data_IF_506885395876
#
_entry.id   IF_506885395876
#
_cell.length_a   1.000
_cell.length_b   1.000
_cell.length_c   1.000
_cell.angle_alpha   90.00
_cell.angle_beta   90.00
_cell.angle_gamma   90.00
#
_symmetry.space_group_name_H-M   'P 1'
#
loop_
_entity.id
_entity.type
_entity.pdbx_description
1 polymer ?
#
# COMPACT_ATOMS: atom_id res chain seq x y z
N UNK A 1 7.91 -13.60 -2.04
CA UNK A 1 8.92 -13.01 -2.64
C UNK A 1 9.57 -12.91 -1.56
N UNK A 2 10.83 -12.21 -1.60
CA UNK A 2 11.88 -11.22 -0.80
C UNK A 2 12.44 -9.97 -1.54
N UNK A 3 12.63 -9.05 -1.54
CA UNK A 3 13.69 -8.03 -1.61
C UNK A 3 14.02 -7.27 -0.29
N UNK A 4 15.43 -6.82 -0.94
CA UNK A 4 16.33 -5.70 -0.49
C UNK A 4 16.44 -4.69 -1.09
N UNK A 5 16.45 -3.38 -0.33
CA UNK A 5 16.19 -2.28 -1.57
C UNK A 5 16.82 -1.06 -0.04
N UNK A 6 17.54 -0.22 -0.95
CA UNK A 6 17.96 1.33 -0.17
C UNK A 6 16.87 2.40 -0.63
N UNK A 7 16.87 3.07 0.35
CA UNK A 7 16.06 4.53 -0.05
C UNK A 7 17.46 5.44 -0.77
N UNK A 8 16.69 6.59 -1.73
CA UNK A 8 17.41 7.07 -2.53
C UNK A 8 17.48 8.53 -1.07
N UNK A 9 18.13 9.65 -1.61
CA UNK A 9 18.17 10.54 -1.33
C UNK A 9 17.63 11.56 -1.56
N UNK A 10 17.17 11.60 -2.87
CA UNK A 10 16.44 12.64 -3.67
C UNK A 10 14.59 11.90 -3.57
N UNK A 11 14.09 13.21 -4.14
CA UNK A 11 12.85 12.37 -4.58
C UNK A 11 12.56 11.47 -5.43
N UNK A 12 13.49 11.92 -6.96
CA UNK A 12 13.04 11.01 -7.66
C UNK A 12 13.97 9.59 -8.12
N UNK A 13 14.73 9.50 -6.83
CA UNK A 13 15.15 8.50 -6.31
C UNK A 13 16.47 8.30 -7.53
N UNK A 14 17.37 8.97 -7.97
CA UNK A 14 18.11 9.24 -8.83
C UNK A 14 20.04 8.99 -7.87
N UNK A 15 19.83 9.15 -6.53
CA UNK A 15 21.02 9.43 -5.84
C UNK A 15 20.80 8.63 -4.58
N UNK A 16 21.68 7.63 -4.30
CA UNK A 16 21.85 6.39 -3.59
C UNK A 16 23.08 7.27 -2.66
N UNK A 17 22.96 7.78 -1.42
CA UNK A 17 23.86 7.92 -0.94
C UNK A 17 24.67 7.20 0.15
N UNK A 18 25.84 7.10 0.79
CA UNK A 18 26.08 6.06 1.73
C UNK A 18 25.06 6.55 3.12
N UNK A 19 24.77 7.51 3.31
CA UNK A 19 23.36 7.54 4.55
C UNK A 19 22.64 7.18 4.17
N UNK A 20 21.67 6.54 2.99
CA UNK A 20 20.09 6.05 2.95
C UNK A 20 20.24 5.08 3.29
N UNK A 21 19.07 4.92 3.97
CA UNK A 21 18.10 3.83 4.83
C UNK A 21 18.67 2.62 3.98
N UNK A 22 18.57 1.75 4.34
CA UNK A 22 17.79 0.41 3.35
C UNK A 22 16.71 -0.17 3.98
N UNK A 23 16.63 -1.10 3.41
CA UNK A 23 15.80 -2.11 4.02
C UNK A 23 15.56 -3.51 3.45
N UNK A 24 14.24 -4.41 4.07
CA UNK A 24 14.11 -5.44 3.69
C UNK A 24 12.53 -5.81 3.28
N UNK A 25 12.41 -6.42 2.47
CA UNK A 25 10.97 -6.92 2.24
C UNK A 25 10.49 -8.38 2.20
N UNK A 26 9.80 -9.24 2.83
CA UNK A 26 9.07 -10.66 2.88
C UNK A 26 7.79 -10.54 2.68
N UNK A 27 7.17 -11.30 1.58
CA UNK A 27 5.55 -11.53 1.44
C UNK A 27 5.53 -13.22 0.79
N UNK A 28 4.77 -13.63 2.13
CA UNK A 28 4.02 -14.89 1.59
C UNK A 28 2.57 -14.87 1.46
N UNK A 29 2.06 -15.39 0.33
CA UNK A 29 0.46 -15.68 -0.04
C UNK A 29 0.38 -16.81 -0.52
N UNK A 30 -0.82 -17.53 -0.73
CA UNK A 30 -1.54 -18.75 -0.81
C UNK A 30 -3.18 -18.32 -1.08
N UNK A 31 -3.69 -19.09 -1.91
CA UNK A 31 -4.89 -19.42 -2.30
C UNK A 31 -5.15 -20.67 -1.11
N UNK A 32 -6.36 -20.08 -0.24
CA UNK A 32 -6.93 -21.07 0.93
C UNK A 32 -8.05 -22.20 0.24
N UNK A 33 -8.82 -21.18 -0.53
CA UNK A 33 -9.87 -21.95 -1.41
C UNK A 33 -9.84 -21.91 -2.80
N UNK A 34 -10.60 -22.49 -3.16
CA UNK A 34 -11.00 -21.99 -4.76
C UNK A 34 -12.20 -22.80 -4.99
N UNK A 35 -13.40 -22.47 -5.60
CA UNK A 35 -14.41 -22.93 -5.66
C UNK A 35 -15.09 -22.89 -7.25
N UNK A 36 -16.36 -23.10 -7.57
CA UNK A 36 -16.93 -22.85 -8.83
C UNK A 36 -17.10 -21.39 -9.41
N UNK A 37 -17.26 -21.18 -10.33
CA UNK A 37 -17.81 -19.46 -10.47
C UNK A 37 -16.33 -18.62 -10.36
N UNK A 38 -15.02 -18.93 -10.57
CA UNK A 38 -13.55 -18.64 -10.09
C UNK A 38 -13.80 -17.81 -8.72
N UNK A 39 -14.23 -18.24 -8.04
CA UNK A 39 -14.50 -18.03 -6.51
C UNK A 39 -12.68 -18.59 -6.15
N UNK A 40 -12.58 -17.99 -5.36
CA UNK A 40 -11.11 -17.55 -4.86
C UNK A 40 -11.02 -17.41 -3.69
N UNK A 41 -10.75 -17.64 -2.47
CA UNK A 41 -9.68 -17.27 -1.15
C UNK A 41 -8.55 -16.78 -0.88
N UNK A 42 -8.33 -15.71 -0.50
CA UNK A 42 -6.75 -15.49 -0.83
C UNK A 42 -6.52 -15.07 0.50
N UNK A 43 -5.20 -15.80 0.87
CA UNK A 43 -4.63 -14.25 2.35
C UNK A 43 -3.27 -14.70 1.48
N UNK A 44 -2.81 -13.99 2.86
CA UNK A 44 -1.24 -13.43 2.45
C UNK A 44 -0.96 -12.94 3.90
N UNK A 45 0.46 -13.34 4.48
CA UNK A 45 1.25 -12.36 5.30
C UNK A 45 2.64 -11.30 4.53
N UNK A 46 2.83 -10.19 5.31
CA UNK A 46 4.15 -10.06 5.15
C UNK A 46 4.81 -9.03 6.19
N UNK A 47 5.83 -9.09 6.04
CA UNK A 47 7.19 -8.44 6.76
C UNK A 47 7.68 -7.38 6.36
N UNK A 48 8.36 -6.35 6.96
CA UNK A 48 9.39 -5.32 6.33
C UNK A 48 9.73 -4.88 7.24
N UNK A 49 11.60 -4.90 7.20
CA UNK A 49 12.14 -3.98 8.18
C UNK A 49 12.44 -3.12 7.34
N UNK A 50 12.97 -1.61 8.28
CA UNK A 50 13.26 -0.79 7.98
C UNK A 50 14.02 -0.08 8.71
N UNK A 51 15.58 0.31 8.13
CA UNK A 51 16.33 1.19 9.02
C UNK A 51 16.82 2.64 8.48
N UNK A 52 16.30 3.71 8.36
CA UNK A 52 15.65 5.13 8.09
C UNK A 52 16.91 5.66 7.92
N UNK A 53 17.01 6.15 6.34
CA UNK A 53 18.33 7.73 6.39
C UNK A 53 17.42 8.36 7.45
N UNK A 54 18.50 9.14 7.94
CA UNK A 54 18.95 10.26 9.01
C UNK A 54 18.14 9.56 9.80
N UNK A 55 17.90 8.33 10.79
CA UNK A 55 17.61 7.84 12.42
C UNK A 55 15.77 8.38 12.31
N UNK A 56 15.47 8.94 11.49
CA UNK A 56 13.97 9.04 11.95
C UNK A 56 12.75 8.47 10.93
N UNK A 57 11.62 8.38 11.01
CA UNK A 57 10.54 8.21 10.36
C UNK A 57 9.52 9.18 10.78
N UNK A 58 8.57 9.16 9.22
CA UNK A 58 7.58 9.64 9.95
C UNK A 58 6.33 9.29 8.80
N UNK A 59 4.94 9.20 9.54
CA UNK A 59 4.04 8.27 9.43
C UNK A 59 2.71 9.41 8.97
N UNK A 60 2.56 10.10 7.69
CA UNK A 60 1.52 10.73 7.64
C UNK A 60 0.70 10.36 6.31
N UNK A 61 -0.82 10.65 6.71
CA UNK A 61 -1.76 10.36 5.42
C UNK A 61 -2.28 11.29 4.80
N UNK A 62 -2.70 11.90 3.87
CA UNK A 62 -3.02 13.19 3.50
C UNK A 62 -4.77 12.70 2.61
N UNK A 63 -5.28 13.48 1.92
CA UNK A 63 -7.06 12.87 1.13
C UNK A 63 -5.90 12.80 0.09
N UNK A 64 -6.69 11.58 -0.52
CA UNK A 64 -6.35 10.87 -1.80
C UNK A 64 -7.29 11.52 -2.90
N UNK A 65 -6.94 13.03 -3.47
CA UNK A 65 -7.30 13.93 -4.05
C UNK A 65 -5.91 14.50 -4.88
N UNK A 66 -5.84 14.73 -6.22
CA UNK A 66 -4.85 15.64 -7.13
C UNK A 66 -3.93 16.61 -6.45
N UNK A 67 -4.58 17.30 -5.53
CA UNK A 67 -4.06 18.93 -5.21
C UNK A 67 -3.27 18.15 -3.87
N UNK A 68 -3.49 17.31 -2.95
CA UNK A 68 -3.03 16.41 -1.89
C UNK A 68 -1.79 16.07 -2.08
N UNK A 69 -2.07 15.19 -3.49
CA UNK A 69 -0.54 14.06 -3.57
C UNK A 69 0.22 15.04 -4.36
N UNK A 70 -0.15 16.01 -5.19
CA UNK A 70 0.98 16.44 -6.02
C UNK A 70 2.19 17.39 -4.98
N UNK A 71 1.97 17.83 -3.80
CA UNK A 71 3.15 17.78 -2.61
C UNK A 71 3.74 19.38 -2.89
N UNK A 72 3.75 19.80 -3.86
CA UNK A 72 4.38 20.78 -4.72
C UNK A 72 3.53 21.87 -5.24
N UNK A 73 4.03 23.25 -5.34
CA UNK A 73 3.14 24.90 -5.43
C UNK A 73 3.38 24.15 -6.98
N UNK A 74 4.32 23.43 -7.85
CA UNK A 74 4.69 23.36 -9.19
C UNK A 74 2.78 23.04 -9.93
N UNK A 75 2.35 22.86 -9.64
CA UNK A 75 0.61 21.70 -10.42
C UNK A 75 -0.14 22.46 -9.56
N UNK A 76 -0.10 23.40 -8.34
CA UNK A 76 -1.44 23.62 -8.01
C UNK A 76 -1.66 25.60 -8.72
N UNK A 77 -2.94 25.82 -8.85
CA UNK A 77 -3.15 27.10 -9.48
C UNK A 77 -2.63 28.39 -8.70
N UNK A 78 -2.55 29.58 -8.75
CA UNK A 78 -2.34 30.26 -8.23
C UNK A 78 -3.44 30.96 -7.49
N UNK A 79 -3.38 30.98 -5.67
CA UNK A 79 -4.28 31.48 -5.25
C UNK A 79 -4.97 30.49 -3.86
N UNK A 80 -5.21 29.04 -4.84
CA UNK A 80 -5.28 27.73 -3.91
C UNK A 80 -3.86 27.26 -2.67
N UNK A 81 -4.36 26.78 -1.45
CA UNK A 81 -3.33 26.21 -0.97
C UNK A 81 -2.31 25.55 -1.75
N UNK A 82 -0.90 25.68 -1.07
CA UNK A 82 -0.08 24.31 -1.41
C UNK A 82 -0.03 23.06 -0.60
N UNK A 83 -0.44 23.20 0.56
CA UNK A 83 0.02 22.26 1.13
C UNK A 83 -2.18 22.00 1.82
N UNK A 84 -1.65 20.75 1.74
CA UNK A 84 -3.21 20.34 2.52
C UNK A 84 -2.87 19.71 3.41
N UNK A 85 -3.22 19.90 5.10
CA UNK A 85 -2.89 19.33 6.29
C UNK A 85 -3.32 17.92 6.20
N UNK A 86 -2.17 17.26 6.62
CA UNK A 86 -2.93 15.70 6.74
C UNK A 86 -3.69 15.30 8.10
N UNK A 87 -4.80 14.13 7.74
CA UNK A 87 -5.70 13.85 8.30
C UNK A 87 -5.20 12.93 9.79
N UNK A 88 -3.76 12.56 9.46
CA UNK A 88 -3.20 11.87 10.63
C UNK A 88 -1.10 12.01 10.25
N UNK A 89 -0.80 12.22 11.31
CA UNK A 89 0.84 13.10 10.83
C UNK A 89 1.02 12.61 12.69
N UNK A 90 1.91 11.84 12.62
CA UNK A 90 2.77 11.38 13.91
C UNK A 90 3.45 13.00 13.92
N UNK A 91 4.16 13.39 13.35
CA UNK A 91 5.66 13.90 13.63
C UNK A 91 6.77 13.41 13.05
N UNK A 92 8.17 13.89 13.49
CA UNK A 92 9.26 13.39 13.58
C UNK A 92 9.74 12.52 14.75
N UNK A 93 9.74 11.04 14.14
CA UNK A 93 10.07 9.71 15.31
C UNK A 93 11.57 9.59 15.40
N UNK A 94 12.52 10.27 16.25
CA UNK A 94 13.56 9.71 16.01
C UNK A 94 13.92 7.94 16.51
N UNK A 95 14.36 7.77 15.54
CA UNK A 95 14.33 5.37 15.01
C UNK A 95 15.58 5.19 14.65
N UNK A 96 15.88 4.11 15.32
CA UNK A 96 16.84 3.18 14.51
C UNK A 96 16.38 2.33 13.85
N UNK A 97 14.77 1.99 13.83
CA UNK A 97 14.60 0.84 13.36
C UNK A 97 12.96 0.52 13.17
N UNK A 98 12.45 0.16 12.17
CA UNK A 98 10.74 0.21 12.02
C UNK A 98 10.64 -0.89 11.15
N UNK A 99 9.67 -2.11 12.57
CA UNK A 99 9.33 -2.87 11.89
C UNK A 99 7.52 -3.27 11.49
N UNK A 100 7.35 -3.71 10.16
CA UNK A 100 6.07 -3.46 9.49
C UNK A 100 5.48 -5.09 9.03
N UNK A 101 4.40 -5.32 10.12
CA UNK A 101 3.90 -6.86 9.85
C UNK A 101 2.52 -6.48 9.05
N UNK A 102 2.18 -7.04 8.09
CA UNK A 102 0.64 -7.32 7.24
C UNK A 102 -0.10 -8.50 7.29
N UNK A 103 -1.20 -8.52 7.25
CA UNK A 103 -1.61 -9.51 7.37
C UNK A 103 -2.81 -9.22 5.90
N UNK A 104 -3.33 -9.81 5.06
CA UNK A 104 -4.09 -9.54 3.76
C UNK A 104 -5.74 -10.83 3.50
N UNK A 105 -6.63 -10.38 3.36
CA UNK A 105 -7.47 -11.07 2.85
C UNK A 105 -8.25 -10.56 1.33
N UNK A 106 -8.66 -11.77 0.74
CA UNK A 106 -8.86 -11.31 -0.81
C UNK A 106 -9.81 -12.14 -1.33
N UNK A 107 -10.66 -12.01 -1.47
CA UNK A 107 -11.97 -12.86 -2.16
C UNK A 107 -12.89 -11.99 -3.40
N UNK A 108 -13.37 -13.28 -3.87
CA UNK A 108 -13.97 -13.23 -5.21
C UNK A 108 -15.04 -14.11 -5.51
N UNK A 109 -16.30 -13.90 -6.04
CA UNK A 109 -17.01 -15.29 -6.24
C UNK A 109 -18.11 -14.63 -6.82
N UNK A 110 -18.05 -14.79 -8.58
CA UNK A 110 -19.11 -14.43 -9.66
C UNK A 110 -18.60 -13.18 -10.04
N UNK A 111 -19.57 -12.18 -9.72
CA UNK A 111 -19.20 -10.70 -9.67
C UNK A 111 -19.14 -9.98 -8.47
N UNK A 112 -18.99 -10.82 -7.59
CA UNK A 112 -18.55 -10.05 -6.10
C UNK A 112 -16.65 -10.10 -5.61
N UNK A 113 -16.32 -9.36 -5.30
CA UNK A 113 -14.97 -9.05 -4.57
C UNK A 113 -15.02 -8.26 -3.30
N UNK A 114 -13.64 -8.76 -2.25
CA UNK A 114 -13.82 -8.08 -1.32
C UNK A 114 -12.46 -8.08 -1.16
N UNK A 115 -11.79 -7.31 -0.40
CA UNK A 115 -10.46 -7.45 0.02
C UNK A 115 -10.10 -6.58 0.96
N UNK A 116 -8.94 -6.72 2.04
CA UNK A 116 -8.69 -6.56 3.41
C UNK A 116 -7.57 -6.64 3.90
N UNK A 117 -6.85 -5.57 4.08
CA UNK A 117 -5.78 -5.83 4.79
C UNK A 117 -5.51 -4.80 6.54
N UNK A 118 -4.65 -5.22 6.84
CA UNK A 118 -4.19 -4.92 8.43
C UNK A 118 -2.75 -5.02 8.61
N UNK A 119 -2.48 -3.60 8.67
CA UNK A 119 -1.12 -3.03 8.99
C UNK A 119 -0.93 -3.15 10.50
N UNK A 120 0.28 -3.15 10.78
CA UNK A 120 0.93 -3.12 12.08
C UNK A 120 2.40 -2.58 12.13
N UNK A 121 3.07 -1.54 12.54
CA UNK A 121 3.96 -0.70 12.78
C UNK A 121 4.43 -1.05 13.88
N UNK A 122 6.07 -1.47 14.44
CA UNK A 122 6.60 -1.00 15.19
C UNK A 122 8.03 -0.12 15.31
N UNK A 123 8.05 0.84 16.25
CA UNK A 123 9.30 2.05 15.83
C UNK A 123 10.09 1.52 16.95
N UNK A 124 11.08 1.06 16.88
CA UNK A 124 12.28 0.97 17.72
C UNK A 124 13.04 2.44 18.13
N UNK A 125 12.79 3.03 18.76
CA UNK A 125 12.78 4.67 18.90
C UNK A 125 14.16 5.30 19.87
N UNK A 126 15.04 5.87 19.17
CA UNK A 126 16.27 6.10 19.40
C UNK A 126 16.18 7.06 20.84
N UNK A 127 16.58 6.41 22.23
CA UNK A 127 16.29 7.18 23.34
C UNK A 127 15.15 7.38 24.07
N UNK A 128 13.96 6.36 23.76
CA UNK A 128 12.44 6.20 24.37
C UNK A 128 11.83 4.46 23.96
N UNK A 129 10.62 4.75 24.46
CA UNK A 129 10.03 3.63 24.52
C UNK A 129 9.40 2.90 23.38
N UNK A 130 9.33 2.43 22.69
CA UNK A 130 8.91 1.72 21.38
C UNK A 130 7.45 2.08 20.63
N UNK A 131 7.43 2.63 20.10
CA UNK A 131 5.84 3.14 19.45
C UNK A 131 5.46 1.88 18.23
N UNK A 132 3.67 1.52 18.57
CA UNK A 132 3.45 1.09 17.60
C UNK A 132 2.37 2.18 17.27
N UNK A 133 1.42 1.59 15.74
CA UNK A 133 1.05 2.10 15.15
C UNK A 133 -0.18 0.85 14.40
N UNK A 134 -1.35 0.87 14.60
CA UNK A 134 -1.90 -0.14 13.48
C UNK A 134 -3.17 1.04 12.70
N UNK A 135 -3.23 -0.14 11.27
CA UNK A 135 -4.01 0.61 10.51
C UNK A 135 -4.95 -1.00 10.05
N UNK A 136 -5.84 -0.70 9.31
CA UNK A 136 -6.95 -1.49 9.25
C UNK A 136 -7.77 -0.77 7.59
N UNK A 137 -7.51 -1.50 6.66
CA UNK A 137 -8.47 -0.97 5.60
C UNK A 137 -9.54 -2.29 4.57
N UNK A 138 -10.63 -1.95 4.19
CA UNK A 138 -11.52 -2.95 3.77
C UNK A 138 -12.40 -2.54 2.86
N UNK A 139 -12.16 -3.40 1.80
CA UNK A 139 -13.26 -3.00 0.36
C UNK A 139 -14.26 -3.94 0.01
N UNK A 140 -15.52 -3.78 -0.69
CA UNK A 140 -15.86 -4.70 -1.49
C UNK A 140 -16.80 -4.13 -2.50
N UNK A 141 -17.12 -4.48 -3.59
CA UNK A 141 -17.33 -4.39 -4.56
C UNK A 141 -18.82 -5.70 -5.33
N UNK A 142 -19.48 -5.09 -6.07
CA UNK A 142 -20.45 -5.83 -6.82
C UNK A 142 -20.49 -4.86 -8.38
N UNK A 143 -19.93 -5.80 -9.26
CA UNK A 143 -20.04 -5.93 -10.57
C UNK A 143 -21.53 -5.77 -10.98
N UNK A 144 -22.06 -4.88 -11.50
CA UNK A 144 -23.29 -4.91 -11.87
C UNK A 144 -23.94 -5.62 -12.88
N UNK A 145 -22.89 -5.57 -13.83
CA UNK A 145 -22.88 -6.12 -15.17
C UNK A 145 -22.81 -7.76 -15.37
N UNK A 146 -22.09 -8.03 -13.91
CA UNK A 146 -22.31 -9.59 -14.40
C UNK A 146 -20.99 -10.26 -14.75
N UNK A 147 -19.53 -9.36 -14.93
CA UNK A 147 -18.26 -9.63 -14.89
C UNK A 147 -17.71 -9.74 -13.42
N UNK A 148 -16.77 -10.76 -13.49
CA UNK A 148 -15.79 -11.46 -12.66
C UNK A 148 -14.11 -10.44 -12.58
N UNK A 149 -13.77 -10.04 -11.36
CA UNK A 149 -12.37 -9.79 -10.91
C UNK A 149 -11.81 -10.81 -10.89
N UNK A 150 -10.74 -11.37 -12.44
CA UNK A 150 -9.93 -12.70 -11.78
C UNK A 150 -8.80 -12.67 -11.24
N UNK A 151 -8.78 -13.50 -10.48
CA UNK A 151 -7.34 -13.54 -9.49
C UNK A 151 -6.01 -13.92 -10.28
N UNK A 152 -5.43 -13.01 -9.69
CA UNK A 152 -3.84 -13.62 -10.77
C UNK A 152 -2.63 -14.32 -9.70
N UNK A 153 -2.54 -15.78 -9.90
CA UNK A 153 -2.00 -16.61 -9.18
C UNK A 153 -0.70 -16.04 -9.26
N UNK A 154 -0.30 -15.71 -9.94
CA UNK A 154 1.66 -15.34 -10.39
C UNK A 154 2.04 -14.27 -8.97
N UNK A 155 1.15 -12.77 -9.21
CA UNK A 155 1.32 -11.98 -8.07
C UNK A 155 0.42 -12.09 -6.88
N UNK A 156 -0.45 -13.10 -6.61
CA UNK A 156 -1.35 -13.05 -5.50
C UNK A 156 -1.86 -11.75 -5.18
N UNK A 157 -2.91 -11.32 -6.38
CA UNK A 157 -3.63 -10.22 -6.39
C UNK A 157 -5.08 -10.39 -7.04
N UNK A 158 -5.61 -9.90 -6.46
CA UNK A 158 -6.91 -9.66 -7.35
C UNK A 158 -6.59 -8.92 -9.05
N UNK A 159 -7.01 -9.59 -10.48
CA UNK A 159 -6.56 -9.15 -11.66
C UNK A 159 -7.32 -7.30 -11.83
N UNK A 160 -7.62 -6.94 -12.89
CA UNK A 160 -8.22 -6.06 -14.09
C UNK A 160 -9.89 -6.73 -14.25
N UNK A 161 -10.85 -6.36 -14.27
CA UNK A 161 -12.13 -6.49 -14.53
C UNK A 161 -11.90 -6.06 -16.01
N UNK A 162 -12.88 -7.10 -16.67
CA UNK A 162 -12.75 -7.17 -18.41
C UNK A 162 -13.74 -6.72 -18.96
N UNK A 163 -14.20 -5.72 -19.09
CA UNK A 163 -15.55 -5.77 -19.18
C UNK A 163 -15.85 -6.73 -20.89
N UNK A 164 -17.56 -7.44 -20.45
CA UNK A 164 -18.16 -8.57 -21.79
C UNK A 164 -17.85 -6.84 -22.92
N UNK A 165 -18.05 -6.23 -22.93
CA UNK A 165 -18.65 -5.17 -23.92
C UNK A 165 -17.86 -3.81 -23.84
N UNK A 166 -16.57 -4.07 -24.79
CA UNK A 166 -15.83 -2.53 -24.70
C UNK A 166 -16.86 -1.12 -25.18
N UNK A 167 -16.58 -0.32 -24.25
CA UNK A 167 -16.88 1.20 -25.02
C UNK A 167 -16.93 1.45 -26.33
N UNK A 168 -17.86 1.49 -27.23
CA UNK A 168 -17.55 2.05 -28.69
C UNK A 168 -17.45 0.65 -29.52
N UNK A 169 -17.60 -0.78 -29.34
CA UNK A 169 -17.83 -1.70 -30.00
C UNK A 169 -19.17 -2.03 -30.42
N UNK A 170 -19.67 -1.44 -30.57
CA UNK A 170 -21.21 -1.77 -31.23
C UNK A 170 -20.95 -2.13 -32.66
N UNK A 171 -20.45 -3.35 -32.71
CA UNK A 171 -20.47 -4.18 -34.16
C UNK A 171 -22.35 -4.28 -34.61
#
# INVERSE_FOLDING_TARGET
ALSGFRFPTDVFGGQIGDNGGYGMATRLTGVLFEGPDDSVLHAGGAYSLIDPANDAVQYRSQPEFFIAETGGAAFVPAGVPTAVPPFVDTGVIATNKAHLFAAELAATSGSFHAQSQFIHTVVDRNGGSNVGFSGVSAQAGWILTGEHRPYNRKSGVLGRIVPYNNFGSCG
#
